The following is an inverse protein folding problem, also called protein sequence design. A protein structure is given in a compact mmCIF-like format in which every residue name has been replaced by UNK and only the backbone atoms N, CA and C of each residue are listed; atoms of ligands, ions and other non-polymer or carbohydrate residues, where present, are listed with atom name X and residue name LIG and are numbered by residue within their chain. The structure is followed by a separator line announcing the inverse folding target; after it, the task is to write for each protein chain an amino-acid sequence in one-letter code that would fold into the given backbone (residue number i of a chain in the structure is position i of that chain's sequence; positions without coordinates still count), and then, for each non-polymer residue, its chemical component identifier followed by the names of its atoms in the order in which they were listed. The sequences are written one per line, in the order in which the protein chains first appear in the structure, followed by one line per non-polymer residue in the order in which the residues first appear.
data_IF_064814087693
#
_entry.id   IF_064814087693
#
_cell.length_a   1.000
_cell.length_b   1.000
_cell.length_c   1.000
_cell.angle_alpha   90.00
_cell.angle_beta   90.00
_cell.angle_gamma   90.00
#
_symmetry.space_group_name_H-M   'P 1'
#
loop_
_entity.id
_entity.type
_entity.pdbx_description
1 polymer ?
#
# COMPACT_ATOMS: atom_id res chain seq x y z
N UNK A 1 1.05 -15.75 20.40
CA UNK A 1 1.08 -15.48 18.72
C UNK A 1 2.97 -15.41 19.21
N UNK A 2 3.99 -15.54 18.32
CA UNK A 2 5.25 -15.01 18.16
C UNK A 2 4.75 -13.40 16.94
N UNK A 3 5.14 -12.86 17.10
CA UNK A 3 5.08 -11.98 16.03
C UNK A 3 6.47 -12.05 15.42
N UNK A 4 5.94 -12.08 13.47
CA UNK A 4 7.24 -12.73 12.84
C UNK A 4 8.03 -11.11 12.70
N UNK A 5 9.00 -11.22 12.46
CA UNK A 5 10.50 -10.18 12.23
C UNK A 5 9.69 -9.25 11.51
N UNK A 6 10.13 -7.99 11.30
CA UNK A 6 9.67 -7.23 10.59
C UNK A 6 10.97 -7.36 9.45
N UNK A 7 11.32 -7.11 7.91
CA UNK A 7 11.90 -7.13 6.94
C UNK A 7 12.05 -5.27 6.64
N UNK A 8 13.82 -5.32 6.76
CA UNK A 8 14.22 -4.04 6.34
C UNK A 8 13.92 -3.92 4.22
N UNK A 9 13.76 -3.13 4.17
CA UNK A 9 14.00 -2.70 2.73
C UNK A 9 14.56 -1.28 3.04
N UNK A 10 15.60 -0.91 2.24
CA UNK A 10 16.26 0.57 2.06
C UNK A 10 16.45 0.62 0.55
N UNK A 11 16.15 0.16 -0.33
CA UNK A 11 16.55 0.07 -2.02
C UNK A 11 15.60 -0.73 -2.76
N UNK A 12 15.41 -0.27 -4.14
CA UNK A 12 14.92 -1.06 -5.01
C UNK A 12 15.76 -2.43 -5.33
N UNK A 13 17.13 -2.26 -5.19
CA UNK A 13 17.75 -3.94 -5.34
C UNK A 13 17.21 -4.55 -4.30
N UNK A 14 17.02 -4.39 -3.16
CA UNK A 14 16.82 -5.65 -2.07
C UNK A 14 15.62 -5.42 -2.37
N UNK A 15 14.65 -4.87 -2.43
CA UNK A 15 13.14 -5.00 -2.99
C UNK A 15 12.96 -6.16 -3.95
N UNK A 16 14.04 -5.87 -5.17
CA UNK A 16 13.74 -6.83 -6.29
C UNK A 16 14.60 -8.21 -5.78
N UNK A 17 15.57 -8.56 -5.00
CA UNK A 17 15.80 -9.60 -4.47
C UNK A 17 15.16 -10.22 -3.89
N UNK A 18 14.14 -9.58 -2.66
CA UNK A 18 13.52 -10.36 -1.87
C UNK A 18 12.03 -10.05 -2.63
N UNK A 19 11.55 -9.85 -3.83
CA UNK A 19 10.29 -10.22 -4.06
C UNK A 19 11.27 -11.48 -5.59
N UNK A 20 11.71 -11.85 -5.86
CA UNK A 20 11.60 -12.97 -6.53
C UNK A 20 11.81 -14.25 -6.39
N UNK A 21 10.78 -14.37 -7.22
CA UNK A 21 9.97 -15.66 -6.41
C UNK A 21 8.75 -15.79 -5.95
N UNK A 22 8.68 -14.25 -5.20
CA UNK A 22 8.01 -14.21 -4.40
C UNK A 22 6.91 -12.86 -5.20
N UNK A 23 5.92 -12.45 -3.93
CA UNK A 23 5.17 -11.38 -4.43
C UNK A 23 5.46 -10.38 -2.83
N UNK A 24 5.03 -9.09 -3.14
CA UNK A 24 5.07 -8.32 -1.96
C UNK A 24 2.99 -7.63 -2.13
N UNK A 25 2.82 -8.20 -0.50
CA UNK A 25 1.44 -7.43 -0.67
C UNK A 25 1.38 -6.13 -0.41
N UNK A 26 0.37 -5.34 -0.69
CA UNK A 26 0.07 -4.21 0.00
C UNK A 26 -1.47 -4.67 0.64
N UNK A 27 -1.85 -3.48 1.52
CA UNK A 27 -3.31 -3.32 2.10
C UNK A 27 -3.13 -2.24 2.71
N UNK A 28 -4.07 -1.53 2.17
CA UNK A 28 -4.54 0.18 2.57
C UNK A 28 -5.93 0.11 3.64
N UNK A 29 -6.06 0.85 3.90
CA UNK A 29 -7.53 1.50 4.51
C UNK A 29 -7.85 3.15 4.60
N UNK A 30 -8.46 3.56 3.91
CA UNK A 30 -8.94 4.82 3.64
C UNK A 30 -10.06 5.34 4.42
N UNK A 31 -10.34 6.14 5.71
CA UNK A 31 -10.99 6.11 6.56
C UNK A 31 -11.61 7.36 6.48
N UNK A 32 -13.39 7.55 6.94
CA UNK A 32 -13.82 9.29 7.61
C UNK A 32 -12.90 9.69 8.34
N UNK A 33 -13.59 11.11 8.53
CA UNK A 33 -13.19 12.20 10.22
C UNK A 33 -13.62 11.11 11.04
N UNK A 34 -14.91 10.48 11.28
CA UNK A 34 -15.59 9.85 12.13
C UNK A 34 -16.58 8.81 12.24
N UNK A 35 -15.76 7.98 12.80
CA UNK A 35 -16.32 6.48 12.72
C UNK A 35 -16.60 6.10 14.71
N UNK A 36 -17.12 5.13 14.92
CA UNK A 36 -17.28 4.49 16.16
C UNK A 36 -16.03 4.31 17.34
N UNK A 37 -15.03 3.80 16.34
CA UNK A 37 -14.18 3.48 16.97
C UNK A 37 -12.65 4.48 16.82
N UNK A 38 -13.00 5.20 15.96
CA UNK A 38 -11.66 6.21 15.47
C UNK A 38 -12.21 7.70 15.48
N UNK A 39 -10.84 8.50 15.96
CA UNK A 39 -11.23 10.07 15.63
C UNK A 39 -10.14 10.44 14.28
N UNK A 40 -10.35 11.07 13.36
CA UNK A 40 -9.28 11.77 12.72
C UNK A 40 -9.33 10.68 10.98
N UNK A 41 -10.07 11.70 10.31
CA UNK A 41 -9.45 10.10 8.64
C UNK A 41 -8.40 10.19 8.06
N UNK A 42 -8.00 9.74 7.16
CA UNK A 42 -6.84 9.43 7.19
C UNK A 42 -6.69 8.04 6.57
N UNK A 43 -5.19 7.92 5.74
CA UNK A 43 -4.98 6.42 4.67
C UNK A 43 -3.48 6.17 5.62
N UNK A 44 -4.07 4.63 6.17
CA UNK A 44 -3.01 3.82 6.12
C UNK A 44 -2.49 2.73 4.90
N UNK A 45 -1.44 2.61 4.79
CA UNK A 45 -0.50 1.36 3.92
C UNK A 45 -0.05 0.99 4.58
N UNK A 46 -0.19 -0.78 4.26
CA UNK A 46 1.08 -1.90 5.31
C UNK A 46 1.44 -2.44 4.22
N UNK A 47 2.63 -2.90 4.04
CA UNK A 47 3.36 -3.85 3.26
C UNK A 47 3.90 -4.83 3.60
N UNK A 48 3.85 -6.15 3.31
CA UNK A 48 4.61 -7.72 3.62
C UNK A 48 4.72 -8.59 2.00
N UNK A 49 6.14 -9.06 2.81
CA UNK A 49 6.63 -10.09 2.00
C UNK A 49 6.59 -11.19 3.04
N UNK A 50 5.71 -12.33 2.31
CA UNK A 50 5.45 -13.79 2.52
C UNK A 50 5.09 -13.64 4.49
N UNK A 51 3.85 -12.32 4.75
CA UNK A 51 3.01 -12.74 5.57
C UNK A 51 4.14 -11.90 6.71
N UNK A 52 5.35 -10.99 6.72
CA UNK A 52 6.20 -10.49 7.77
C UNK A 52 5.84 -8.95 6.91
N UNK A 53 5.88 -7.99 7.80
CA UNK A 53 5.82 -6.77 7.88
C UNK A 53 6.97 -6.52 7.58
N UNK A 54 7.20 -4.88 6.34
CA UNK A 54 8.02 -4.16 6.25
C UNK A 54 8.02 -3.06 6.90
N UNK A 55 9.66 -2.96 7.48
CA UNK A 55 9.92 -1.57 8.34
C UNK A 55 9.81 -0.77 7.69
N UNK A 56 9.55 0.36 8.47
CA UNK A 56 9.70 1.67 7.92
C UNK A 56 10.35 2.25 7.53
N UNK A 57 10.81 3.12 6.30
CA UNK A 57 12.24 3.59 5.96
C UNK A 57 11.94 4.58 4.81
N UNK A 58 12.96 5.90 4.44
CA UNK A 58 12.41 6.80 3.38
C UNK A 58 12.29 5.84 1.84
N UNK A 59 12.85 4.48 1.72
CA UNK A 59 12.60 3.59 0.67
C UNK A 59 10.90 3.36 0.82
N UNK A 60 10.87 2.90 1.38
CA UNK A 60 9.15 2.28 2.22
C UNK A 60 8.36 3.52 1.96
N UNK A 61 8.72 4.79 2.53
CA UNK A 61 8.13 5.74 2.16
C UNK A 61 7.62 5.96 0.67
N UNK A 62 8.47 6.22 -0.16
CA UNK A 62 8.36 6.37 -1.54
C UNK A 62 7.25 5.60 -1.96
N UNK A 63 7.87 3.97 -2.06
CA UNK A 63 7.37 2.86 -2.25
C UNK A 63 6.03 3.11 -2.35
N UNK A 64 5.10 3.70 -0.97
CA UNK A 64 3.80 3.57 -0.29
C UNK A 64 3.13 5.00 -1.31
N UNK A 65 3.92 5.74 -1.29
CA UNK A 65 3.91 7.28 -2.12
C UNK A 65 3.55 6.74 -3.32
N UNK A 66 4.30 5.73 -4.54
CA UNK A 66 3.92 5.05 -5.83
C UNK A 66 2.75 4.43 -5.63
N UNK A 67 2.59 3.66 -4.78
CA UNK A 67 1.52 2.66 -5.00
C UNK A 67 0.08 3.82 -4.84
N UNK A 68 0.19 4.29 -3.96
CA UNK A 68 -0.99 5.85 -3.82
C UNK A 68 -0.93 6.38 -4.75
N UNK A 69 -0.45 6.66 -5.72
CA UNK A 69 -0.15 7.65 -6.69
C UNK A 69 -0.85 6.47 -7.96
N UNK A 70 -0.47 5.46 -8.35
CA UNK A 70 -0.75 4.45 -9.18
C UNK A 70 -2.09 3.82 -9.23
N UNK A 71 -2.58 3.61 -8.13
CA UNK A 71 -3.97 2.99 -7.58
C UNK A 71 -4.57 4.00 -7.27
N UNK A 72 -4.26 5.47 -7.60
CA UNK A 72 -4.83 6.54 -7.16
C UNK A 72 -5.68 6.73 -5.86
N UNK A 73 -5.34 6.28 -4.47
CA UNK A 73 -5.86 5.99 -3.07
C UNK A 73 -6.20 7.39 -2.51
N UNK A 74 -7.30 7.34 -2.39
CA UNK A 74 -7.71 8.98 -1.77
C UNK A 74 -6.87 9.63 -0.69
N UNK A 75 -6.51 10.25 -0.04
CA UNK A 75 -6.33 10.97 1.56
C UNK A 75 -7.01 10.36 3.05
N UNK A 76 -8.23 10.51 2.54
CA UNK A 76 -9.48 10.49 3.27
C UNK A 76 -10.67 10.35 2.34
N UNK A 77 -11.96 10.09 2.95
CA UNK A 77 -13.33 10.09 2.48
C UNK A 77 -13.95 10.85 3.74
N UNK A 78 -15.12 11.10 2.81
CA UNK A 78 -16.41 12.00 4.12
C UNK A 78 -17.04 11.04 4.69
N UNK A 79 -17.99 9.95 4.32
CA UNK A 79 -18.37 9.41 5.02
C UNK A 79 -18.12 7.93 4.89
N UNK A 80 -17.22 7.08 4.70
CA UNK A 80 -17.33 5.89 3.77
C UNK A 80 -15.69 5.45 4.33
N UNK A 81 -15.64 3.84 4.57
CA UNK A 81 -14.10 3.75 4.51
C UNK A 81 -13.94 2.86 2.89
N UNK A 82 -12.96 2.69 2.76
CA UNK A 82 -12.28 2.46 1.78
C UNK A 82 -11.13 1.12 2.29
N UNK A 83 -11.42 -0.02 1.83
CA UNK A 83 -10.77 -1.02 2.15
C UNK A 83 -9.83 -1.85 0.79
N UNK A 84 -8.71 -1.95 0.53
CA UNK A 84 -8.13 -2.64 -0.59
C UNK A 84 -6.90 -3.69 -0.14
N UNK A 85 -6.51 -4.09 -0.90
CA UNK A 85 -5.52 -5.08 -1.04
C UNK A 85 -5.04 -5.14 -2.35
N UNK A 86 -3.75 -5.88 -2.27
CA UNK A 86 -3.49 -6.17 -4.03
C UNK A 86 -1.80 -6.87 -3.85
N UNK A 87 -1.42 -7.21 -4.82
CA UNK A 87 -0.39 -8.11 -5.11
C UNK A 87 0.88 -7.06 -6.06
N UNK A 88 1.83 -7.23 -5.61
CA UNK A 88 2.77 -6.33 -6.31
C UNK A 88 4.07 -7.40 -6.70
N UNK A 89 3.94 -8.02 -8.04
CA UNK A 89 5.16 -8.57 -8.87
C UNK A 89 5.82 -7.87 -9.78
N UNK A 90 7.43 -8.69 -10.10
CA UNK A 90 8.08 -8.23 -10.92
C UNK A 90 8.11 -8.70 -12.39
N UNK A 91 7.45 -7.83 -13.52
CA UNK A 91 7.32 -8.43 -14.69
C UNK A 91 8.57 -7.55 -16.09
N UNK A 92 9.15 -8.42 -16.04
CA UNK A 92 10.28 -8.00 -16.35
C UNK A 92 11.09 -7.13 -15.40
N UNK A 93 11.68 -5.86 -15.77
CA UNK A 93 12.18 -4.59 -14.81
C UNK A 93 10.95 -3.85 -14.44
N UNK A 94 10.14 -4.24 -14.24
CA UNK A 94 8.84 -3.29 -13.29
C UNK A 94 8.09 -4.13 -12.65
N UNK A 95 7.45 -2.89 -11.96
CA UNK A 95 6.31 -3.17 -10.55
C UNK A 95 5.39 -2.86 -10.92
N UNK A 96 4.60 -4.00 -11.20
CA UNK A 96 3.31 -4.20 -11.29
C UNK A 96 2.24 -4.94 -9.85
N UNK A 97 1.33 -3.61 -9.65
CA UNK A 97 0.42 -4.11 -8.90
C UNK A 97 -0.74 -4.25 -9.40
N UNK A 98 -1.61 -5.48 -9.15
CA UNK A 98 -2.72 -6.09 -9.08
C UNK A 98 -3.52 -6.01 -8.08
N UNK A 99 -4.80 -5.58 -7.85
CA UNK A 99 -5.50 -5.13 -6.67
C UNK A 99 -7.27 -5.08 -6.78
N UNK A 100 -7.67 -5.35 -5.84
CA UNK A 100 -9.34 -4.58 -5.68
C UNK A 100 -9.42 -3.88 -4.17
N UNK A 101 -10.56 -3.26 -4.50
CA UNK A 101 -11.16 -2.42 -3.41
C UNK A 101 -12.50 -2.54 -3.02
N UNK A 102 -12.64 -2.17 -1.45
CA UNK A 102 -14.04 -2.03 -1.40
C UNK A 102 -14.54 -0.69 -0.79
N UNK A 103 -15.21 0.08 -0.79
CA UNK A 103 -15.94 1.33 -0.55
C UNK A 103 -17.63 0.53 0.66
N UNK A 104 -17.28 1.23 1.50
CA UNK A 104 -18.79 0.83 2.65
C UNK A 104 -18.77 2.26 3.35
N UNK A 105 -20.11 2.60 3.67
CA UNK A 105 -20.53 3.32 4.93
C UNK A 105 -19.75 2.42 6.54
N UNK A 106 -19.42 2.90 7.46
CA UNK A 106 -19.20 1.99 8.69
C UNK A 106 -20.27 1.12 9.16
N UNK A 107 -20.17 -0.35 9.62
CA UNK A 107 -20.95 -0.98 9.44
C UNK A 107 -21.94 -1.56 8.41
N UNK A 108 -21.60 -1.14 7.52
CA UNK A 108 -23.12 -1.45 6.13
C UNK A 108 -22.15 -2.18 5.16
N UNK A 109 -23.01 -3.05 4.18
CA UNK A 109 -22.30 -3.68 3.03
C UNK A 109 -21.47 -2.32 2.18
N UNK A 110 -20.45 -2.87 1.88
CA UNK A 110 -20.23 -2.69 0.34
C UNK A 110 -21.19 -1.65 -0.43
N UNK A 111 -20.86 0.03 -0.40
CA UNK A 111 -21.68 0.60 -1.87
C UNK A 111 -21.01 0.26 -2.84
N UNK A 112 -19.35 0.20 -2.98
CA UNK A 112 -18.78 0.65 -4.18
C UNK A 112 -17.77 -0.52 -4.29
N UNK A 113 -17.10 -0.83 -5.27
CA UNK A 113 -16.00 -1.77 -5.31
C UNK A 113 -15.21 -1.44 -7.31
N UNK A 114 -14.31 -2.04 -6.55
CA UNK A 114 -13.30 -2.01 -7.93
C UNK A 114 -12.17 -2.97 -7.80
N UNK A 115 -11.32 -2.87 -8.99
CA UNK A 115 -10.37 -3.43 -9.23
C UNK A 115 -9.18 -3.43 -10.73
N UNK A 116 -8.04 -3.30 -10.65
CA UNK A 116 -7.25 -2.70 -11.15
C UNK A 116 -6.01 -3.26 -11.50
N UNK A 117 -5.16 -2.99 -12.66
CA UNK A 117 -4.01 -3.55 -12.89
C UNK A 117 -3.02 -2.24 -13.16
N UNK A 118 -2.07 -1.61 -12.35
CA UNK A 118 -1.38 -0.63 -12.56
C UNK A 118 0.56 -0.72 -12.66
N UNK A 119 1.10 0.38 -13.62
CA UNK A 119 2.24 -0.36 -13.37
C UNK A 119 2.99 0.66 -12.07
N UNK A 120 3.93 0.59 -11.01
CA UNK A 120 4.31 1.16 -9.92
C UNK A 120 5.83 1.92 -10.06
N UNK A 121 5.83 3.05 -10.21
CA UNK A 121 7.18 3.55 -10.76
C UNK A 121 7.39 4.50 -9.07
N UNK A 122 8.35 4.38 -8.97
CA UNK A 122 9.27 4.29 -7.61
C UNK A 122 10.05 5.75 -7.67
N UNK A 123 9.46 6.71 -7.31
CA UNK A 123 10.43 8.39 -7.27
C UNK A 123 11.70 7.84 -6.97
N UNK A 124 12.76 8.68 -7.91
CA UNK A 124 14.44 8.59 -7.42
C UNK A 124 14.24 9.75 -6.12
N UNK A 125 15.41 9.40 -5.13
CA UNK A 125 15.67 10.61 -4.34
C UNK A 125 15.79 11.55 -4.97
N UNK A 126 14.91 12.70 -5.16
CA UNK A 126 15.12 14.23 -4.84
C UNK A 126 16.69 14.08 -4.55
N UNK A 127 17.84 14.22 -5.00
CA UNK A 127 18.76 15.09 -4.84
C UNK A 127 18.36 16.53 -4.70
N UNK A 128 17.77 16.82 -3.42
CA UNK A 128 17.95 18.44 -2.62
C UNK A 128 18.82 18.76 -3.29
N UNK A 129 19.03 19.84 -3.93
CA UNK A 129 20.17 20.59 -4.19
C UNK A 129 19.45 22.17 -3.85
N UNK A 130 19.80 22.38 -2.75
CA UNK A 130 20.01 23.50 -2.55
C UNK A 130 20.72 23.97 -0.86
#
# INVERSE_FOLDING_TARGET
MCKLPTIEIESFQQLLQRIEGTCLYVVWEVRCDIGPEWIGGGREIRLSIDGRPIADSEFCDRLKSAIVSAAAIPLETINTVISGEGEITLVGAKLVLEFEWLEAEPYDYPCDQGSGIVEIVIPNKKSENT
#
